data_IF_556494534593
#
_entry.id   IF_556494534593
#
_cell.length_a   1.000
_cell.length_b   1.000
_cell.length_c   1.000
_cell.angle_alpha   90.00
_cell.angle_beta   90.00
_cell.angle_gamma   90.00
#
_symmetry.space_group_name_H-M   'P 1'
#
loop_
_entity.id
_entity.type
_entity.pdbx_description
1 polymer ?
#
# COMPACT_ATOMS: atom_id res chain seq x y z
N UNK A 1 5.51 16.25 -20.67
CA UNK A 1 6.44 15.39 -19.96
C UNK A 1 5.51 14.86 -19.09
N UNK A 2 5.05 13.48 -19.38
CA UNK A 2 4.98 12.65 -18.36
C UNK A 2 5.19 12.35 -16.90
N UNK A 3 4.76 12.13 -16.29
CA UNK A 3 5.78 11.11 -14.89
C UNK A 3 6.56 10.54 -15.18
N UNK A 4 6.25 9.53 -16.86
CA UNK A 4 6.74 8.33 -17.02
C UNK A 4 7.83 8.64 -18.07
N UNK A 5 7.58 9.78 -18.66
CA UNK A 5 9.13 10.09 -18.83
C UNK A 5 10.27 10.81 -18.56
N UNK A 6 9.79 11.19 -17.73
CA UNK A 6 10.61 11.63 -16.74
C UNK A 6 11.86 10.30 -15.89
N UNK A 7 10.90 8.97 -15.58
CA UNK A 7 11.56 8.12 -15.13
C UNK A 7 12.31 7.69 -16.18
N UNK A 8 11.84 7.35 -17.27
CA UNK A 8 12.43 6.83 -18.31
C UNK A 8 14.32 7.78 -18.37
N UNK A 9 13.75 9.07 -18.67
CA UNK A 9 14.88 9.87 -18.51
C UNK A 9 16.25 9.61 -17.28
N UNK A 10 15.67 9.02 -16.01
CA UNK A 10 16.57 8.76 -14.99
C UNK A 10 17.27 7.74 -15.27
N UNK A 11 16.03 6.62 -15.82
CA UNK A 11 16.36 5.38 -16.39
C UNK A 11 18.15 5.26 -16.99
N UNK A 12 17.40 6.17 -17.80
CA UNK A 12 18.78 5.88 -19.16
C UNK A 12 20.01 6.58 -18.90
N UNK A 13 20.38 7.39 -17.81
CA UNK A 13 21.36 8.01 -16.97
C UNK A 13 22.22 7.00 -16.53
N UNK A 14 21.69 5.50 -15.92
CA UNK A 14 21.94 4.79 -15.14
C UNK A 14 23.13 4.01 -16.06
N UNK A 15 23.98 3.96 -15.01
CA UNK A 15 24.83 2.36 -15.77
C UNK A 15 24.24 1.07 -15.10
N UNK A 16 24.42 -0.16 -16.13
CA UNK A 16 24.31 -1.30 -15.36
C UNK A 16 24.42 -2.01 -14.07
N UNK A 17 24.86 -1.15 -13.61
CA UNK A 17 25.36 -1.95 -11.96
C UNK A 17 24.22 -1.03 -11.25
N UNK A 18 23.93 0.10 -11.12
CA UNK A 18 22.56 0.71 -10.91
C UNK A 18 21.19 0.37 -11.15
N UNK A 19 21.28 -0.05 -12.53
CA UNK A 19 20.18 -0.55 -13.11
C UNK A 19 19.63 -2.05 -12.26
N UNK A 20 20.63 -3.05 -11.61
CA UNK A 20 20.44 -4.05 -11.19
C UNK A 20 20.07 -3.87 -9.93
N UNK A 21 20.91 -2.70 -9.07
CA UNK A 21 20.13 -2.30 -7.72
C UNK A 21 19.16 -1.69 -7.62
N UNK A 22 18.40 -0.72 -9.11
CA UNK A 22 17.05 -0.47 -9.30
C UNK A 22 15.77 -1.54 -9.31
N UNK A 23 15.97 -2.14 -9.91
CA UNK A 23 15.49 -2.94 -10.52
C UNK A 23 14.41 -3.90 -9.66
N UNK A 24 15.25 -4.48 -8.36
CA UNK A 24 14.54 -5.25 -7.04
C UNK A 24 13.45 -4.02 -6.40
N UNK A 25 14.13 -3.03 -6.29
CA UNK A 25 13.23 -1.58 -5.39
C UNK A 25 11.75 -1.64 -6.57
N UNK A 26 12.07 -1.66 -7.76
CA UNK A 26 11.22 -1.44 -8.64
C UNK A 26 9.80 -2.89 -8.78
N UNK A 27 10.32 -3.88 -8.40
CA UNK A 27 9.85 -5.34 -8.66
C UNK A 27 8.94 -5.54 -7.48
N UNK A 28 9.42 -5.12 -6.52
CA UNK A 28 8.99 -5.14 -4.68
C UNK A 28 8.02 -3.97 -4.65
N UNK A 29 8.15 -3.06 -5.15
CA UNK A 29 7.09 -1.72 -5.39
C UNK A 29 5.91 -2.13 -6.17
N UNK A 30 6.45 -2.91 -7.33
CA UNK A 30 4.95 -3.23 -8.41
C UNK A 30 4.35 -4.46 -7.43
N UNK A 31 4.97 -5.83 -6.85
CA UNK A 31 4.53 -6.65 -6.50
C UNK A 31 3.53 -6.20 -4.79
N UNK A 32 4.22 -5.40 -4.11
CA UNK A 32 3.11 -4.71 -3.17
C UNK A 32 2.25 -3.85 -3.51
N UNK A 33 1.74 -3.66 -5.10
CA UNK A 33 0.67 -2.68 -5.19
C UNK A 33 -0.13 -3.87 -6.02
N UNK A 34 -0.07 -4.87 -6.21
CA UNK A 34 -0.42 -6.05 -6.74
C UNK A 34 -0.80 -6.70 -5.85
N UNK A 35 -0.25 -7.19 -4.88
CA UNK A 35 -0.58 -7.64 -3.27
C UNK A 35 -1.93 -6.89 -2.81
N UNK A 36 -1.65 -5.55 -2.52
CA UNK A 36 -2.66 -4.74 -2.11
C UNK A 36 -3.83 -4.30 -3.26
N UNK A 37 -3.83 -4.71 -4.09
CA UNK A 37 -5.56 -4.99 -5.68
C UNK A 37 -5.92 -6.49 -4.84
N UNK A 38 -4.87 -7.45 -4.49
CA UNK A 38 -5.44 -8.64 -4.43
C UNK A 38 -6.04 -8.67 -3.08
N UNK A 39 -5.66 -7.50 -1.84
CA UNK A 39 -6.41 -7.77 -0.72
C UNK A 39 -7.95 -7.82 -0.89
N UNK A 40 -8.96 -9.09 -0.46
CA UNK A 40 -10.22 -9.13 -0.86
C UNK A 40 -10.72 -7.81 0.57
N UNK A 41 -11.88 -7.48 0.04
CA UNK A 41 -12.45 -6.65 1.14
C UNK A 41 -12.81 -6.64 2.79
N UNK A 42 -12.74 -8.10 2.90
CA UNK A 42 -12.40 -8.57 4.19
C UNK A 42 -11.75 -8.87 4.99
N UNK A 43 -10.34 -8.87 4.22
CA UNK A 43 -9.03 -8.38 4.74
C UNK A 43 -9.06 -6.93 4.99
N UNK A 44 -9.56 -6.13 3.81
CA UNK A 44 -9.15 -4.13 4.78
C UNK A 44 -10.11 -4.49 5.90
N UNK A 45 -11.40 -4.81 6.00
CA UNK A 45 -12.10 -4.68 7.06
C UNK A 45 -11.53 -5.15 8.46
N UNK A 46 -10.86 -6.73 8.15
CA UNK A 46 -10.07 -6.83 9.71
C UNK A 46 -9.02 -6.00 9.68
N UNK A 47 -8.25 -5.38 9.14
CA UNK A 47 -7.17 -4.26 9.76
C UNK A 47 -7.83 -3.37 10.38
N UNK A 48 -9.27 -3.03 10.37
CA UNK A 48 -10.06 -1.79 11.09
C UNK A 48 -9.87 -2.24 12.79
N UNK A 49 -9.46 -1.62 13.39
CA UNK A 49 -9.19 -1.60 14.63
C UNK A 49 -10.13 -1.25 15.20
N UNK A 50 -11.09 -0.93 15.87
CA UNK A 50 -11.98 -0.57 16.70
C UNK A 50 -11.29 -0.07 17.99
N UNK A 51 -10.57 1.10 18.18
CA UNK A 51 -10.97 1.25 19.36
C UNK A 51 -11.89 2.24 20.19
N UNK A 52 -12.79 1.11 21.23
CA UNK A 52 -14.01 1.15 21.67
C UNK A 52 -13.85 0.47 22.88
N UNK A 53 -14.41 0.27 23.86
CA UNK A 53 -14.88 0.14 25.43
C UNK A 53 -15.28 -1.16 25.25
N UNK A 54 -14.72 -2.39 26.11
CA UNK A 54 -14.89 -3.45 26.25
C UNK A 54 -16.78 -4.08 25.99
N UNK A 55 -17.84 -3.15 26.84
CA UNK A 55 -18.68 -3.39 27.03
C UNK A 55 -19.07 -2.52 25.53
N UNK A 56 -18.87 -1.85 24.85
CA UNK A 56 -19.40 -0.81 23.36
C UNK A 56 -20.47 -1.68 22.63
N UNK A 57 -20.23 -3.07 22.45
CA UNK A 57 -21.23 -3.68 21.58
C UNK A 57 -22.26 -3.94 22.24
N UNK A 58 -22.38 -3.95 23.70
CA UNK A 58 -23.77 -4.08 24.64
C UNK A 58 -24.30 -2.97 25.03
N UNK A 59 -24.04 -1.88 24.58
CA UNK A 59 -24.17 -0.42 25.25
C UNK A 59 -24.08 0.81 24.36
N UNK A 60 -24.15 0.11 23.28
CA UNK A 60 -24.13 1.02 21.91
C UNK A 60 -24.85 2.40 22.23
N UNK A 61 -26.16 2.54 22.56
CA UNK A 61 -27.13 3.49 23.25
C UNK A 61 -26.46 4.43 23.75
N UNK A 62 -25.28 3.56 25.18
CA UNK A 62 -24.77 5.09 25.88
C UNK A 62 -23.23 5.88 24.68
N UNK A 63 -22.72 5.51 23.46
CA UNK A 63 -21.80 5.52 23.28
C UNK A 63 -22.16 6.26 21.40
N UNK A 64 -23.39 6.29 21.17
CA UNK A 64 -24.06 6.77 19.88
C UNK A 64 -24.88 8.13 20.35
N UNK A 65 -24.49 8.91 20.51
CA UNK A 65 -25.26 10.09 20.47
C UNK A 65 -25.49 11.35 19.52
#
# INVERSE_FOLDING_TARGET
MTLRELIHTEIDVLNESRLVELYPLIRNFVQSQESAEKQSFMSKLQQIRIEAPEDFSVNLDRYIK
#
